data_IF_599205323209
#
_entry.id   IF_599205323209
#
_cell.length_a   1.000
_cell.length_b   1.000
_cell.length_c   1.000
_cell.angle_alpha   90.00
_cell.angle_beta   90.00
_cell.angle_gamma   90.00
#
_symmetry.space_group_name_H-M   'P 1'
#
loop_
_entity.id
_entity.type
_entity.pdbx_description
1 polymer ?
#
# COMPACT_ATOMS: atom_id res chain seq x y z
N UNK A 1 -26.72 2.97 11.91
CA UNK A 1 -27.99 3.71 12.17
C UNK A 1 -28.88 2.82 12.03
N UNK A 2 -30.02 2.62 13.33
CA UNK A 2 -31.09 1.32 13.50
C UNK A 2 -32.37 1.35 12.33
N UNK A 3 -33.02 2.84 11.90
CA UNK A 3 -33.42 2.69 10.61
C UNK A 3 -32.58 1.93 9.16
N UNK A 4 -31.51 2.22 8.75
CA UNK A 4 -30.75 1.49 7.65
C UNK A 4 -30.73 -0.15 8.21
N UNK A 5 -30.77 -0.56 9.12
CA UNK A 5 -30.60 -1.86 9.99
C UNK A 5 -32.08 -2.66 9.18
N UNK A 6 -32.53 -2.09 9.85
CA UNK A 6 -34.45 -2.14 9.83
C UNK A 6 -34.72 -2.20 7.96
N UNK A 7 -34.64 -1.10 7.51
CA UNK A 7 -34.78 -1.07 5.61
C UNK A 7 -34.02 -2.42 4.87
N UNK A 8 -32.46 -2.94 5.31
CA UNK A 8 -31.82 -3.85 4.81
C UNK A 8 -32.52 -5.13 5.35
N UNK A 9 -32.88 -5.24 6.63
CA UNK A 9 -33.51 -6.77 7.10
C UNK A 9 -34.95 -7.17 6.22
N UNK A 10 -35.51 -5.55 6.18
CA UNK A 10 -37.06 -5.68 5.50
C UNK A 10 -36.96 -6.21 3.82
N UNK A 11 -35.89 -6.08 3.43
CA UNK A 11 -35.17 -6.49 1.63
C UNK A 11 -34.49 -7.53 1.93
N UNK A 12 -34.20 -8.30 2.57
CA UNK A 12 -33.44 -9.55 2.95
C UNK A 12 -31.84 -9.21 3.14
N UNK A 13 -31.77 -8.07 2.90
CA UNK A 13 -30.21 -7.62 2.89
C UNK A 13 -29.39 -7.72 3.69
N UNK A 14 -27.76 -8.81 3.79
CA UNK A 14 -27.32 -9.70 5.22
C UNK A 14 -25.94 -8.31 5.22
N UNK A 15 -25.89 -8.23 6.55
CA UNK A 15 -24.28 -7.77 6.33
C UNK A 15 -22.88 -8.18 5.36
N UNK A 16 -22.19 -7.32 5.13
CA UNK A 16 -21.09 -7.73 4.83
C UNK A 16 -20.20 -7.87 5.90
N UNK A 17 -18.93 -8.90 6.34
CA UNK A 17 -18.02 -8.42 6.49
C UNK A 17 -16.79 -8.74 6.66
N UNK A 18 -16.62 -9.20 5.40
CA UNK A 18 -15.44 -9.39 4.35
C UNK A 18 -15.59 -8.86 3.09
N UNK A 19 -14.43 -7.99 2.83
CA UNK A 19 -14.07 -7.54 1.32
C UNK A 19 -12.73 -8.03 0.69
N UNK A 20 -12.58 -8.19 0.04
CA UNK A 20 -11.23 -9.26 -0.58
C UNK A 20 -11.10 -8.39 -2.18
N UNK A 21 -10.44 -7.75 -1.96
CA UNK A 21 -9.88 -7.17 -3.86
C UNK A 21 -8.06 -6.54 -3.93
N UNK A 22 -8.14 -7.19 -5.57
CA UNK A 22 -7.19 -7.02 -5.92
C UNK A 22 -7.56 -6.19 -7.16
N UNK A 23 -6.76 -4.84 -7.30
CA UNK A 23 -7.06 -4.02 -8.22
C UNK A 23 -6.87 -4.69 -9.83
N UNK A 24 -6.79 -3.79 -10.72
CA UNK A 24 -6.22 -4.00 -11.85
C UNK A 24 -5.20 -3.97 -11.98
N UNK A 25 -4.33 -4.59 -12.95
CA UNK A 25 -2.80 -4.05 -12.67
C UNK A 25 -1.92 -3.41 -13.66
N UNK A 26 -2.58 -1.86 -13.64
CA UNK A 26 -2.43 -0.63 -14.45
C UNK A 26 -0.58 -0.84 -14.65
N UNK A 27 -0.15 -1.24 -13.95
CA UNK A 27 1.52 -0.49 -13.78
C UNK A 27 2.15 -1.89 -15.04
N UNK A 28 1.55 -3.08 -14.83
CA UNK A 28 2.18 -4.21 -15.36
C UNK A 28 1.80 -4.36 -17.32
N UNK A 29 0.25 -3.63 -16.95
CA UNK A 29 -0.43 -3.25 -18.46
C UNK A 29 0.10 -1.77 -19.17
N UNK A 30 0.40 -1.05 -18.23
CA UNK A 30 1.83 0.30 -18.79
C UNK A 30 3.38 -0.06 -19.40
N UNK A 31 3.55 -1.29 -18.38
CA UNK A 31 4.89 -1.47 -19.32
C UNK A 31 5.01 -2.43 -20.11
N UNK A 32 3.71 -3.52 -20.42
CA UNK A 32 3.97 -4.50 -21.78
C UNK A 32 3.45 -3.46 -22.83
N UNK A 33 2.62 -2.45 -23.06
CA UNK A 33 2.08 -2.12 -23.94
C UNK A 33 1.95 -0.43 -24.23
N UNK A 34 2.35 -0.10 -25.49
CA UNK A 34 2.11 1.18 -25.82
C UNK A 34 0.60 1.84 -26.00
N UNK A 35 -0.49 0.97 -26.45
CA UNK A 35 -1.68 1.29 -26.56
C UNK A 35 -2.52 1.85 -25.75
N UNK A 36 -2.87 2.81 -25.67
CA UNK A 36 -3.53 4.03 -24.81
C UNK A 36 -4.64 3.68 -24.28
N UNK A 37 -5.89 2.97 -25.62
CA UNK A 37 -6.49 2.40 -25.09
C UNK A 37 -6.79 1.55 -23.89
N UNK A 38 -5.99 0.11 -24.36
CA UNK A 38 -6.02 -0.62 -23.47
C UNK A 38 -5.24 -0.34 -21.77
N UNK A 39 -4.26 0.60 -22.17
CA UNK A 39 -4.01 1.15 -20.71
C UNK A 39 -5.08 1.74 -19.86
N UNK A 40 -5.78 2.62 -20.26
CA UNK A 40 -6.86 3.41 -19.68
C UNK A 40 -8.36 2.57 -19.46
N UNK A 41 -8.46 1.59 -20.15
CA UNK A 41 -9.56 0.09 -19.67
C UNK A 41 -8.82 -0.41 -18.51
N UNK A 42 -7.59 -1.04 -18.35
CA UNK A 42 -7.08 -1.33 -16.87
C UNK A 42 -7.13 -0.41 -15.84
N UNK A 43 -7.40 0.47 -15.86
CA UNK A 43 -7.82 1.24 -14.74
C UNK A 43 -9.09 1.32 -14.05
N UNK A 44 -8.98 0.38 -12.87
CA UNK A 44 -9.74 -0.14 -12.18
C UNK A 44 -10.56 1.28 -11.09
N UNK A 45 -12.20 1.63 -11.79
CA UNK A 45 -12.91 2.09 -10.97
C UNK A 45 -13.49 1.84 -9.81
N UNK A 46 -14.46 0.60 -10.42
CA UNK A 46 -15.08 -0.19 -8.55
C UNK A 46 -14.29 -0.50 -7.70
N UNK A 47 -13.01 -1.39 -8.27
CA UNK A 47 -12.56 -1.53 -6.88
C UNK A 47 -11.81 -0.99 -5.74
N UNK A 48 -11.08 0.49 -6.29
CA UNK A 48 -10.89 1.68 -5.37
C UNK A 48 -11.95 1.92 -4.32
N UNK A 49 -13.20 1.60 -5.04
CA UNK A 49 -14.17 2.59 -4.44
C UNK A 49 -14.97 1.47 -3.12
N UNK A 50 -14.75 0.10 -3.26
CA UNK A 50 -15.35 -0.91 -3.06
C UNK A 50 -14.22 -1.08 -1.70
N UNK A 51 -12.86 -0.89 -1.63
CA UNK A 51 -11.67 -0.90 -1.05
C UNK A 51 -11.97 0.07 -0.11
N UNK A 52 -12.34 1.20 -0.28
CA UNK A 52 -12.38 2.72 0.56
C UNK A 52 -13.78 2.10 1.30
N UNK A 53 -14.66 1.51 0.72
CA UNK A 53 -16.18 1.73 1.55
C UNK A 53 -15.96 0.86 2.60
N UNK A 54 -14.99 -0.27 2.42
CA UNK A 54 -15.10 -1.12 3.28
C UNK A 54 -14.22 -1.03 4.40
N UNK A 55 -12.83 -0.29 4.00
CA UNK A 55 -11.91 0.45 5.07
C UNK A 55 -12.16 1.45 5.83
N UNK A 56 -13.23 2.49 5.38
CA UNK A 56 -14.16 3.30 6.06
C UNK A 56 -14.91 2.27 7.34
N UNK A 57 -15.20 0.79 6.78
CA UNK A 57 -16.32 0.52 8.26
C UNK A 57 -15.46 -0.62 8.42
N UNK A 58 -13.87 -0.13 8.94
CA UNK A 58 -13.32 -0.95 9.36
C UNK A 58 -14.24 -1.88 11.02
N UNK A 59 -14.40 -1.26 11.45
CA UNK A 59 -14.91 -1.30 12.89
C UNK A 59 -16.19 -3.10 12.53
N UNK A 60 -16.01 -3.10 11.85
CA UNK A 60 -17.13 -4.02 11.40
C UNK A 60 -16.59 -5.06 10.04
N UNK A 61 -16.19 -4.51 9.28
CA UNK A 61 -15.45 -5.00 8.00
C UNK A 61 -14.15 -5.36 8.19
N UNK A 62 -13.60 -6.80 7.66
CA UNK A 62 -12.01 -6.69 7.30
C UNK A 62 -12.22 -6.23 5.82
N UNK A 63 -10.92 -5.78 5.46
CA UNK A 63 -10.58 -5.31 3.89
C UNK A 63 -9.24 -5.83 3.65
N UNK A 64 -9.41 -6.80 2.74
CA UNK A 64 -8.25 -7.68 2.09
C UNK A 64 -7.79 -6.91 1.06
N UNK A 65 -6.71 -6.58 0.88
CA UNK A 65 -6.19 -6.10 -0.34
C UNK A 65 -4.36 -6.70 -1.02
N UNK A 66 -4.30 -7.40 -0.03
CA UNK A 66 -2.83 -8.30 -0.68
C UNK A 66 -3.37 -9.68 -0.37
N UNK A 67 -3.14 -10.65 -1.10
CA UNK A 67 -2.71 -12.42 -0.96
C UNK A 67 -2.16 -12.61 0.14
N UNK A 68 -0.64 -12.00 0.81
CA UNK A 68 -0.09 -12.08 1.77
C UNK A 68 -0.50 -12.22 3.47
N UNK A 69 -1.93 -11.39 3.06
CA UNK A 69 -2.44 -11.04 4.40
C UNK A 69 -3.65 -12.58 4.58
N UNK A 70 -4.11 -13.50 3.36
CA UNK A 70 -4.86 -14.05 3.68
C UNK A 70 -4.82 -14.70 5.52
N UNK A 71 -3.89 -15.71 4.70
CA UNK A 71 -3.59 -16.60 6.17
C UNK A 71 -3.85 -15.56 7.87
N UNK A 72 -2.87 -14.74 7.90
CA UNK A 72 -3.69 -14.00 8.95
C UNK A 72 -4.91 -13.46 9.12
N UNK A 73 -6.10 -12.81 7.81
CA UNK A 73 -7.21 -13.14 7.99
C UNK A 73 -7.82 -14.44 8.56
N UNK A 74 -7.66 -15.53 8.05
CA UNK A 74 -8.16 -16.64 8.68
C UNK A 74 -7.85 -16.97 10.00
N UNK A 75 -6.64 -16.79 10.53
CA UNK A 75 -6.29 -17.20 11.80
C UNK A 75 -7.29 -15.90 12.75
N UNK A 76 -7.46 -14.55 12.41
CA UNK A 76 -7.83 -13.47 13.43
C UNK A 76 -9.15 -13.74 13.32
N UNK A 77 -9.57 -13.84 11.85
CA UNK A 77 -11.27 -14.09 12.12
C UNK A 77 -12.23 -15.77 13.28
N UNK A 78 -10.80 -16.55 13.40
CA UNK A 78 -11.19 -17.65 14.29
C UNK A 78 -10.94 -17.25 15.79
N UNK A 79 -9.70 -16.21 16.44
CA UNK A 79 -9.85 -15.31 17.67
C UNK A 79 -11.29 -15.16 18.28
N UNK A 80 -11.39 -15.26 19.75
CA UNK A 80 -12.37 -15.11 20.04
C UNK A 80 -12.31 -13.44 21.08
N UNK A 81 -11.01 -12.91 20.80
CA UNK A 81 -10.89 -11.43 21.64
C UNK A 81 -11.39 -10.41 20.39
N UNK A 82 -12.44 -9.60 20.97
CA UNK A 82 -12.71 -8.96 19.63
C UNK A 82 -11.60 -7.37 19.55
N UNK A 83 -11.00 -7.13 20.65
CA UNK A 83 -10.22 -6.66 20.49
C UNK A 83 -9.26 -6.50 19.68
N UNK A 84 -8.62 -7.94 19.86
CA UNK A 84 -7.50 -8.28 18.91
C UNK A 84 -8.02 -8.40 17.30
N UNK A 85 -9.29 -8.65 16.68
CA UNK A 85 -10.35 -8.21 15.88
C UNK A 85 -10.23 -7.18 15.22
N UNK A 86 -10.36 -5.91 16.63
CA UNK A 86 -10.27 -4.66 16.04
C UNK A 86 -9.35 -4.03 15.34
N UNK A 87 -7.83 -4.73 16.55
CA UNK A 87 -6.76 -3.76 16.37
C UNK A 87 -6.41 -4.24 15.03
N UNK A 88 -6.64 -5.75 14.31
CA UNK A 88 -6.21 -6.33 13.33
C UNK A 88 -6.87 -5.65 11.73
N UNK A 89 -8.43 -5.21 12.10
CA UNK A 89 -9.02 -5.11 11.44
C UNK A 89 -8.85 -3.28 10.61
N UNK A 90 -8.04 -2.30 12.34
CA UNK A 90 -7.45 -1.53 11.97
C UNK A 90 -6.55 -1.09 10.97
N UNK A 91 -5.56 -2.38 11.23
CA UNK A 91 -4.15 -2.33 10.50
C UNK A 91 -4.80 -2.46 9.11
N UNK A 92 -5.64 -3.83 8.32
CA UNK A 92 -6.21 -3.94 7.42
C UNK A 92 -6.61 -2.55 6.64
N UNK A 93 -7.37 -1.55 7.60
CA UNK A 93 -7.59 -0.60 6.68
C UNK A 93 -6.85 0.42 6.51
N UNK A 94 -5.30 0.75 7.32
CA UNK A 94 -4.44 1.44 6.61
C UNK A 94 -3.89 1.39 5.14
N UNK A 95 -3.59 -0.44 5.60
CA UNK A 95 -2.98 -0.76 4.11
C UNK A 95 -3.91 -0.99 2.95
N UNK A 96 -5.05 -0.48 3.18
CA UNK A 96 -6.34 -0.19 2.03
C UNK A 96 -6.34 1.06 1.85
N UNK A 97 -5.68 1.75 2.53
CA UNK A 97 -5.83 3.56 1.78
C UNK A 97 -4.86 3.61 1.56
N UNK A 98 -3.50 3.03 1.81
CA UNK A 98 -2.27 3.11 1.60
C UNK A 98 -2.21 2.11 -0.10
N UNK A 99 -3.05 1.25 -0.36
CA UNK A 99 -2.99 0.73 -1.71
C UNK A 99 -3.64 1.44 -2.26
N UNK A 100 -4.66 2.06 -2.12
CA UNK A 100 -5.77 3.14 -3.14
C UNK A 100 -5.10 3.94 -3.42
N UNK A 101 -4.27 4.94 -2.37
CA UNK A 101 -2.81 5.81 -2.72
C UNK A 101 -2.01 5.71 -3.51
N UNK A 102 -0.90 4.62 -3.24
CA UNK A 102 -0.27 3.76 -4.29
C UNK A 102 -0.79 4.02 -5.70
N UNK A 103 -2.15 3.34 -5.99
CA UNK A 103 -2.65 3.02 -7.61
C UNK A 103 -3.04 4.49 -8.32
N UNK A 104 -3.60 5.10 -7.10
CA UNK A 104 -4.14 6.43 -7.68
C UNK A 104 -2.52 7.28 -8.05
N UNK A 105 -1.54 7.41 -7.49
CA UNK A 105 -0.13 8.35 -7.58
C UNK A 105 0.39 7.72 -8.78
N UNK A 106 0.38 6.37 -8.57
CA UNK A 106 0.92 5.69 -9.91
C UNK A 106 0.13 5.76 -11.09
N UNK A 107 -1.13 6.06 -11.24
CA UNK A 107 -1.75 6.66 -12.34
C UNK A 107 -1.41 7.95 -12.41
N UNK A 108 -1.66 8.56 -11.75
CA UNK A 108 -1.04 10.46 -11.62
C UNK A 108 0.27 10.57 -12.05
N UNK A 109 1.26 9.82 -11.73
CA UNK A 109 2.46 9.70 -12.17
C UNK A 109 2.77 9.76 -13.92
N UNK A 110 1.68 8.23 -13.93
CA UNK A 110 2.02 8.05 -15.75
C UNK A 110 1.18 8.83 -16.53
N UNK A 111 0.16 9.60 -16.52
CA UNK A 111 -0.17 10.76 -16.70
C UNK A 111 0.52 11.63 -17.10
N UNK A 112 0.79 12.17 -16.17
CA UNK A 112 2.01 13.33 -15.78
C UNK A 112 3.40 13.01 -16.77
N UNK A 113 4.06 12.20 -17.05
CA UNK A 113 4.75 11.69 -17.60
C UNK A 113 4.67 11.23 -19.56
N UNK A 114 3.32 11.03 -19.67
CA UNK A 114 2.79 11.02 -20.89
C UNK A 114 1.74 12.21 -21.02
N UNK A 115 1.61 13.07 -20.72
CA UNK A 115 0.90 14.20 -21.49
C UNK A 115 1.44 15.80 -21.11
N UNK A 116 2.56 15.57 -19.61
CA UNK A 116 2.96 16.95 -19.42
C UNK A 116 4.58 16.85 -19.23
N UNK A 117 5.54 15.88 -20.08
CA UNK A 117 6.73 15.47 -19.66
C UNK A 117 6.99 15.14 -18.17
N UNK A 118 6.83 15.21 -17.50
CA UNK A 118 7.02 14.09 -15.83
C UNK A 118 6.46 15.39 -15.04
N UNK A 119 6.20 16.85 -15.68
CA UNK A 119 6.03 18.29 -14.98
C UNK A 119 4.87 18.72 -14.83
N UNK A 120 3.71 17.84 -14.13
CA UNK A 120 2.41 18.08 -13.80
C UNK A 120 2.66 19.12 -12.34
N UNK A 121 1.22 19.44 -12.20
CA UNK A 121 1.12 20.31 -10.95
C UNK A 121 1.35 19.44 -9.49
N UNK A 122 1.61 18.44 -9.84
CA UNK A 122 2.00 17.70 -7.89
C UNK A 122 2.85 16.44 -8.86
N UNK A 123 3.95 15.76 -8.02
CA UNK A 123 4.36 14.61 -7.87
C UNK A 123 4.03 14.36 -6.78
N UNK A 124 3.82 12.51 -7.29
CA UNK A 124 3.69 11.92 -5.90
C UNK A 124 4.72 10.98 -6.02
N UNK A 125 5.30 10.40 -4.58
CA UNK A 125 6.41 9.62 -4.15
C UNK A 125 5.61 8.51 -3.26
N UNK A 126 5.64 7.22 -3.93
CA UNK A 126 4.87 6.04 -2.94
C UNK A 126 6.18 5.13 -2.59
N UNK A 127 6.71 5.05 -1.38
CA UNK A 127 7.91 4.05 -1.31
C UNK A 127 7.27 2.63 -0.01
N UNK A 128 7.74 2.18 -0.28
CA UNK A 128 7.85 0.41 0.36
C UNK A 128 8.80 0.54 1.44
N UNK A 129 8.01 0.32 2.42
CA UNK A 129 8.96 0.07 3.91
C UNK A 129 9.90 -1.26 3.56
N UNK A 130 11.26 -0.85 3.95
CA UNK A 130 12.28 -2.21 4.07
C UNK A 130 11.96 -2.39 5.44
N UNK A 131 13.05 -1.36 6.04
CA UNK A 131 13.04 -2.09 7.39
C UNK A 131 12.83 -0.35 8.30
N UNK A 132 12.68 -0.90 9.93
CA UNK A 132 13.18 0.53 10.73
C UNK A 132 14.71 -0.01 11.36
N UNK A 133 15.03 1.80 11.40
CA UNK A 133 16.60 1.92 11.21
C UNK A 133 16.37 1.63 13.34
N UNK A 134 17.90 1.44 13.87
CA UNK A 134 17.81 1.49 14.99
C UNK A 134 17.34 2.43 15.88
N UNK A 135 17.93 3.46 15.39
CA UNK A 135 17.42 5.10 15.73
C UNK A 135 17.66 6.21 14.11
N UNK A 136 16.90 7.29 14.49
CA UNK A 136 17.17 8.33 13.35
C UNK A 136 18.68 9.13 13.45
N UNK A 137 18.71 10.41 12.95
CA UNK A 137 19.94 10.86 12.96
C UNK A 137 20.51 10.83 14.27
N UNK A 138 19.78 11.10 15.66
CA UNK A 138 20.26 11.20 16.70
C UNK A 138 19.84 9.93 17.60
N UNK A 139 20.06 9.58 18.43
CA UNK A 139 19.99 8.29 19.25
C UNK A 139 18.53 8.21 19.99
N UNK A 140 17.56 9.40 20.13
CA UNK A 140 16.10 9.18 20.49
C UNK A 140 14.81 9.22 19.27
N UNK A 141 15.46 9.74 18.28
CA UNK A 141 14.79 9.75 16.75
C UNK A 141 14.16 8.48 16.63
N UNK A 142 13.26 7.98 15.86
CA UNK A 142 13.03 7.05 14.97
C UNK A 142 12.90 7.44 13.73
N UNK A 143 13.50 6.46 13.12
CA UNK A 143 13.54 6.33 11.55
C UNK A 143 13.27 5.16 10.98
N UNK A 144 13.18 5.30 9.20
CA UNK A 144 12.60 4.48 8.50
C UNK A 144 13.63 3.98 7.40
N UNK A 145 13.64 2.86 6.71
CA UNK A 145 13.93 3.17 5.39
C UNK A 145 13.16 2.47 4.33
N UNK A 146 12.32 3.48 3.65
CA UNK A 146 11.52 3.33 2.32
C UNK A 146 12.37 2.98 1.21
N UNK A 147 11.88 2.56 0.29
CA UNK A 147 12.00 2.59 -0.91
C UNK A 147 11.62 2.67 -2.45
N UNK A 148 11.79 2.89 -3.59
CA UNK A 148 11.50 3.49 -4.90
C UNK A 148 11.56 1.89 -5.35
N UNK A 149 10.71 1.12 -6.21
CA UNK A 149 10.96 0.05 -7.29
C UNK A 149 11.89 -0.84 -6.76
N UNK A 150 11.89 -1.49 -5.38
CA UNK A 150 12.67 -2.52 -4.87
C UNK A 150 13.73 -2.21 -5.23
N UNK A 151 14.62 -1.25 -5.48
CA UNK A 151 16.06 -0.86 -5.25
C UNK A 151 16.89 -1.11 -4.65
N UNK A 152 16.78 -0.96 -3.39
CA UNK A 152 17.57 -1.73 -2.00
C UNK A 152 17.15 -2.94 -1.63
N UNK A 153 15.90 -3.50 -1.78
CA UNK A 153 15.81 -5.01 -1.70
C UNK A 153 16.46 -5.57 -2.45
N UNK A 154 16.62 -5.46 -4.16
CA UNK A 154 16.86 -6.25 -5.07
C UNK A 154 18.67 -6.16 -5.29
N UNK A 155 18.86 -4.68 -4.35
CA UNK A 155 21.15 -4.30 -4.64
C UNK A 155 21.48 -4.71 -3.24
N UNK A 156 20.97 -4.79 -2.54
CA UNK A 156 22.24 -4.83 -1.33
C UNK A 156 21.46 -6.14 -0.04
N UNK A 157 22.09 -6.12 0.93
CA UNK A 157 21.73 -7.43 1.65
C UNK A 157 22.85 -7.16 2.80
N UNK A 158 21.72 -6.94 4.31
CA UNK A 158 22.65 -6.65 5.39
C UNK A 158 23.11 -8.23 5.46
N UNK A 159 24.75 -7.82 6.00
CA UNK A 159 25.38 -9.47 6.50
C UNK A 159 25.74 -9.40 7.75
N UNK A 160 25.54 -7.89 8.48
CA UNK A 160 25.60 -8.22 9.98
C UNK A 160 24.76 -6.77 10.53
N UNK A 161 23.98 -7.05 11.90
CA UNK A 161 23.29 -6.12 12.47
C UNK A 161 21.99 -5.44 11.54
N UNK A 162 21.82 -4.40 12.70
CA UNK A 162 20.77 -3.74 12.27
C UNK A 162 21.30 -2.03 11.63
N UNK A 163 21.10 -1.53 10.72
CA UNK A 163 21.27 -0.66 10.41
C UNK A 163 20.62 0.56 10.94
N UNK A 164 21.41 1.87 11.38
CA UNK A 164 21.02 3.53 11.71
C UNK A 164 20.95 4.40 10.59
N UNK A 165 20.26 5.37 10.74
CA UNK A 165 20.51 6.25 9.43
C UNK A 165 21.82 6.54 9.50
N UNK A 166 22.47 7.08 10.05
CA UNK A 166 24.05 7.51 9.88
C UNK A 166 24.49 6.19 8.88
N UNK A 167 24.39 5.05 9.23
CA UNK A 167 24.77 3.85 7.88
C UNK A 167 23.80 3.89 6.61
N UNK A 168 23.02 4.65 6.60
CA UNK A 168 22.11 4.32 5.38
C UNK A 168 22.88 5.26 4.53
N UNK A 169 23.38 6.89 5.41
CA UNK A 169 23.73 8.07 4.94
C UNK A 169 25.29 7.96 4.55
N UNK A 170 26.02 7.08 4.89
CA UNK A 170 27.25 6.38 5.24
C UNK A 170 27.45 5.80 3.25
N UNK A 171 26.59 4.62 3.47
CA UNK A 171 26.74 3.65 2.15
C UNK A 171 26.04 4.66 1.45
N UNK A 172 25.05 4.99 1.29
CA UNK A 172 25.03 6.15 -0.07
C UNK A 172 26.21 7.08 -0.65
N UNK A 173 27.09 7.70 0.47
CA UNK A 173 28.19 8.32 0.03
C UNK A 173 29.18 7.62 -0.53
N UNK A 174 29.33 6.56 -0.13
CA UNK A 174 30.36 5.17 -0.91
C UNK A 174 29.54 4.71 -1.82
N UNK A 175 28.50 4.29 -2.28
CA UNK A 175 28.30 4.05 -3.24
C UNK A 175 28.59 5.10 -4.64
N UNK A 176 27.70 6.37 -4.28
CA UNK A 176 28.00 7.83 -5.07
C UNK A 176 29.70 7.81 -5.62
N UNK A 177 30.53 7.63 -4.50
CA UNK A 177 31.92 7.76 -4.66
C UNK A 177 32.60 6.67 -5.65
N UNK A 178 32.26 5.02 -5.32
CA UNK A 178 32.59 3.90 -5.87
C UNK A 178 32.42 4.33 -7.40
N UNK A 179 30.86 4.53 -7.98
CA UNK A 179 29.84 4.66 -8.77
C UNK A 179 30.73 5.74 -10.21
N UNK A 180 32.11 6.69 -8.87
CA UNK A 180 32.83 8.18 -9.93
C UNK A 180 34.11 7.49 -10.64
N UNK A 181 34.16 6.16 -10.27
CA UNK A 181 35.63 5.83 -10.97
C UNK A 181 35.09 4.40 -12.16
#
# INVERSE_FOLDING_TARGET
>A
DANHVSQAAQHGIGGIDLVCVNLYPFKATAARTDDFSEIIENIDIGGPAMVRSAAKNFASVYVVTSPLDYDAVLQNLSSADESEKLKFRQNLMIKAYEHTAAYDAMIANYMNERFNGGFGAKKFIAGSKVFDTRYGENPHQKGALYELEDFFSNHFKSLKGEASFNNMTDMHGALMLASSF
#
